data_IF_223981647115
#
_entry.id   IF_223981647115
#
_cell.length_a   1.000
_cell.length_b   1.000
_cell.length_c   1.000
_cell.angle_alpha   90.00
_cell.angle_beta   90.00
_cell.angle_gamma   90.00
#
_symmetry.space_group_name_H-M   'P 1'
#
loop_
_entity.id
_entity.type
_entity.pdbx_description
1 polymer ?
#
# COMPACT_ATOMS: atom_id res chain seq x y z
N UNK A 1 -9.70 -30.72 -11.67
CA UNK A 1 -10.99 -30.23 -11.76
C UNK A 1 -10.86 -28.81 -11.49
N UNK A 2 -11.04 -28.13 -12.42
CA UNK A 2 -11.03 -26.25 -12.44
C UNK A 2 -12.32 -26.05 -12.90
N UNK A 3 -12.07 -24.91 -12.52
CA UNK A 3 -14.10 -23.92 -12.26
C UNK A 3 -13.04 -22.68 -13.11
N UNK A 4 -14.25 -22.18 -14.02
CA UNK A 4 -14.01 -21.34 -15.18
C UNK A 4 -15.49 -20.65 -14.82
N UNK A 5 -15.02 -19.26 -14.24
CA UNK A 5 -16.39 -18.51 -13.74
C UNK A 5 -16.28 -17.21 -14.84
N UNK A 6 -17.93 -17.17 -15.11
CA UNK A 6 -18.30 -15.81 -16.57
C UNK A 6 -18.67 -15.17 -15.53
N UNK A 7 -18.10 -14.12 -14.91
CA UNK A 7 -18.98 -12.91 -14.73
C UNK A 7 -20.14 -12.19 -15.08
N UNK A 8 -20.61 -12.27 -16.00
CA UNK A 8 -20.94 -11.30 -16.88
C UNK A 8 -22.57 -12.16 -17.10
N UNK A 9 -22.43 -13.76 -17.22
CA UNK A 9 -23.83 -14.57 -17.21
C UNK A 9 -23.78 -14.95 -16.18
N UNK A 10 -23.16 -14.58 -15.34
CA UNK A 10 -23.15 -15.25 -13.74
C UNK A 10 -23.17 -17.04 -13.79
N UNK A 11 -22.65 -17.56 -14.80
CA UNK A 11 -22.25 -19.15 -14.78
C UNK A 11 -21.04 -19.42 -13.89
N UNK A 12 -21.39 -20.47 -14.12
CA UNK A 12 -19.78 -21.46 -13.16
C UNK A 12 -20.39 -22.73 -14.16
N UNK A 13 -18.96 -22.90 -14.85
CA UNK A 13 -18.70 -24.20 -15.69
C UNK A 13 -17.52 -24.82 -14.94
N UNK A 14 -17.36 -26.27 -14.22
CA UNK A 14 -16.53 -27.35 -13.85
C UNK A 14 -15.90 -27.88 -15.33
N UNK A 15 -14.60 -27.99 -15.16
CA UNK A 15 -14.09 -28.50 -16.14
C UNK A 15 -13.16 -30.18 -15.30
N UNK A 16 -13.51 -31.72 -15.84
CA UNK A 16 -12.18 -32.35 -15.09
C UNK A 16 -11.08 -32.10 -16.12
N UNK A 17 -9.88 -32.74 -15.54
CA UNK A 17 -8.45 -32.07 -16.07
C UNK A 17 -8.05 -34.00 -15.82
N UNK A 18 -8.20 -34.57 -16.91
CA UNK A 18 -8.09 -36.43 -16.68
C UNK A 18 -6.50 -36.28 -17.45
N UNK A 19 -5.76 -37.08 -16.80
CA UNK A 19 -4.32 -36.90 -17.76
C UNK A 19 -4.74 -39.02 -18.28
N UNK A 20 -4.99 -38.59 -19.70
CA UNK A 20 -4.61 -39.51 -20.07
C UNK A 20 -2.78 -40.08 -19.75
N UNK A 21 -2.52 -41.27 -20.14
CA UNK A 21 -1.59 -42.05 -20.43
C UNK A 21 -0.94 -41.65 -21.81
N UNK A 22 0.36 -41.07 -22.19
CA UNK A 22 0.73 -40.66 -23.30
C UNK A 22 0.40 -41.33 -24.61
N UNK A 23 -0.26 -41.86 -25.40
CA UNK A 23 -0.04 -42.70 -26.49
C UNK A 23 1.42 -42.43 -27.03
N UNK A 24 2.31 -43.50 -26.86
CA UNK A 24 3.58 -44.34 -26.75
C UNK A 24 3.82 -43.56 -28.47
N UNK A 25 4.71 -42.29 -28.82
CA UNK A 25 4.98 -41.52 -30.06
C UNK A 25 6.31 -42.12 -29.88
N UNK A 26 7.10 -43.08 -30.37
CA UNK A 26 8.38 -43.25 -31.25
C UNK A 26 8.50 -42.17 -31.42
N UNK A 27 9.55 -41.38 -30.21
CA UNK A 27 10.40 -40.49 -30.77
C UNK A 27 11.47 -41.00 -31.10
N UNK A 28 12.72 -41.14 -32.12
CA UNK A 28 14.01 -40.69 -32.16
C UNK A 28 14.78 -40.19 -31.39
N UNK A 29 15.58 -40.74 -30.77
CA UNK A 29 16.65 -39.78 -29.60
C UNK A 29 17.03 -39.02 -29.70
N UNK A 30 17.35 -37.90 -31.25
CA UNK A 30 17.64 -37.01 -31.72
C UNK A 30 17.16 -35.70 -31.64
N UNK A 31 15.43 -35.38 -31.75
CA UNK A 31 14.43 -34.97 -31.23
C UNK A 31 13.70 -34.45 -30.19
N UNK A 32 14.22 -34.81 -29.07
CA UNK A 32 14.33 -34.04 -27.75
C UNK A 32 14.57 -32.55 -27.45
N UNK A 33 13.61 -31.95 -27.64
CA UNK A 33 13.47 -30.18 -27.20
C UNK A 33 12.71 -30.54 -25.91
N UNK A 34 12.99 -29.45 -25.37
CA UNK A 34 12.18 -29.19 -23.58
C UNK A 34 10.90 -29.07 -24.10
N UNK A 35 10.70 -28.05 -25.58
CA UNK A 35 9.42 -27.50 -25.87
C UNK A 35 8.26 -28.74 -26.35
N UNK A 36 8.92 -30.00 -26.63
CA UNK A 36 8.28 -31.27 -27.58
C UNK A 36 7.53 -32.08 -26.13
N UNK A 37 8.43 -31.84 -25.31
CA UNK A 37 7.86 -32.58 -24.11
C UNK A 37 6.63 -31.97 -23.02
N UNK A 38 6.94 -30.52 -23.48
CA UNK A 38 5.64 -29.86 -23.03
C UNK A 38 4.65 -30.23 -23.97
N UNK A 39 4.12 -30.54 -25.31
CA UNK A 39 3.45 -30.51 -26.13
C UNK A 39 2.86 -32.01 -25.26
N UNK A 40 3.53 -32.72 -25.18
CA UNK A 40 2.97 -34.27 -24.94
C UNK A 40 1.84 -34.82 -24.16
N UNK A 41 1.65 -33.64 -23.00
CA UNK A 41 0.50 -33.44 -22.02
C UNK A 41 -0.67 -33.16 -22.63
N UNK A 42 -1.74 -33.93 -23.50
CA UNK A 42 -2.82 -33.52 -24.05
C UNK A 42 -3.82 -33.64 -22.55
N UNK A 43 -4.21 -32.89 -22.25
CA UNK A 43 -5.32 -32.41 -21.23
C UNK A 43 -7.03 -32.72 -21.90
N UNK A 44 -7.13 -33.73 -21.79
CA UNK A 44 -9.13 -33.13 -22.10
C UNK A 44 -9.43 -32.56 -21.03
N UNK A 45 -10.36 -31.87 -21.66
CA UNK A 45 -11.04 -30.87 -20.56
C UNK A 45 -12.22 -31.25 -20.79
N UNK A 46 -12.80 -31.99 -19.98
CA UNK A 46 -14.39 -31.95 -20.45
C UNK A 46 -15.18 -31.25 -19.33
N UNK A 47 -16.00 -30.77 -19.45
CA UNK A 47 -17.30 -29.99 -18.89
C UNK A 47 -18.44 -31.02 -18.58
N UNK A 48 -18.27 -31.22 -17.13
CA UNK A 48 -19.19 -31.64 -16.33
C UNK A 48 -20.37 -31.37 -16.06
N UNK A 49 -21.81 -31.52 -15.93
CA UNK A 49 -22.55 -31.52 -15.39
C UNK A 49 -22.52 -31.02 -13.99
N UNK A 50 -23.26 -29.83 -12.96
CA UNK A 50 -23.17 -29.75 -11.61
C UNK A 50 -24.12 -30.66 -11.45
N UNK A 51 -25.09 -31.48 -11.92
CA UNK A 51 -26.24 -31.95 -11.44
C UNK A 51 -25.85 -33.75 -10.73
N UNK A 52 -24.29 -33.99 -10.97
CA UNK A 52 -23.88 -35.36 -11.17
C UNK A 52 -22.77 -35.33 -9.89
N UNK A 53 -22.86 -34.05 -9.21
CA UNK A 53 -21.71 -33.92 -7.74
C UNK A 53 -23.06 -34.15 -6.64
N UNK A 54 -22.46 -34.89 -6.17
CA UNK A 54 -22.49 -35.15 -4.85
C UNK A 54 -22.84 -34.37 -3.83
N UNK A 55 -23.50 -34.20 -2.54
CA UNK A 55 -22.97 -33.17 -1.23
C UNK A 55 -21.65 -32.43 -1.12
N UNK A 56 -20.78 -33.22 -1.47
CA UNK A 56 -19.50 -33.34 -0.90
C UNK A 56 -19.00 -32.42 -1.89
N UNK A 57 -19.14 -32.42 -3.01
CA UNK A 57 -18.26 -32.02 -4.04
C UNK A 57 -19.64 -30.44 -4.59
N UNK A 58 -20.13 -30.63 -4.65
CA UNK A 58 -21.08 -29.30 -4.64
C UNK A 58 -20.23 -28.28 -2.93
N UNK A 59 -20.18 -28.70 -1.67
CA UNK A 59 -19.55 -27.93 -1.23
C UNK A 59 -18.43 -28.01 -0.87
N UNK A 60 -17.16 -28.52 -2.05
CA UNK A 60 -16.25 -28.52 -2.44
C UNK A 60 -16.07 -27.10 -3.53
N UNK A 61 -16.93 -26.99 -4.23
CA UNK A 61 -17.21 -26.11 -5.07
C UNK A 61 -17.40 -24.83 -4.34
N UNK A 62 -17.94 -24.81 -3.34
CA UNK A 62 -18.22 -22.92 -3.02
C UNK A 62 -17.13 -22.84 -2.18
N UNK A 63 -16.37 -24.08 -1.70
CA UNK A 63 -14.99 -23.69 -0.92
C UNK A 63 -14.03 -23.23 -2.56
N UNK A 64 -13.50 -23.78 -3.00
CA UNK A 64 -12.96 -22.98 -4.44
C UNK A 64 -13.77 -21.58 -4.96
N UNK A 65 -14.87 -21.48 -5.00
CA UNK A 65 -15.02 -20.31 -5.26
C UNK A 65 -14.99 -18.73 -4.21
N UNK A 66 -15.16 -19.08 -3.00
CA UNK A 66 -14.93 -18.59 -1.84
C UNK A 66 -13.37 -18.34 -2.05
N UNK A 67 -12.85 -19.19 -1.64
CA UNK A 67 -11.39 -19.26 -2.49
C UNK A 67 -10.74 -18.05 -3.57
N UNK A 68 -11.47 -18.28 -4.62
CA UNK A 68 -11.01 -17.55 -5.92
C UNK A 68 -11.28 -16.14 -5.41
N UNK A 69 -12.67 -15.60 -5.12
CA UNK A 69 -13.12 -14.61 -4.78
C UNK A 69 -12.18 -13.70 -3.56
N UNK A 70 -11.69 -14.57 -2.57
CA UNK A 70 -10.47 -13.89 -1.96
C UNK A 70 -9.73 -13.32 -2.50
N UNK A 71 -8.95 -14.26 -3.26
CA UNK A 71 -7.59 -14.45 -4.20
C UNK A 71 -7.66 -12.78 -4.64
N UNK A 72 -8.93 -12.71 -5.79
CA UNK A 72 -8.95 -11.52 -6.47
C UNK A 72 -9.32 -10.59 -5.49
N UNK A 73 -10.01 -9.97 -4.82
CA UNK A 73 -9.96 -9.06 -3.82
C UNK A 73 -8.42 -8.91 -2.82
N UNK A 74 -7.91 -9.67 -2.47
CA UNK A 74 -6.33 -9.79 -2.11
C UNK A 74 -5.57 -9.40 -3.48
N UNK A 75 -5.73 -9.36 -4.53
CA UNK A 75 -4.99 -8.83 -5.67
C UNK A 75 -5.26 -6.87 -6.27
N UNK A 76 -6.83 -6.84 -5.83
CA UNK A 76 -7.13 -5.61 -5.91
C UNK A 76 -6.63 -5.02 -4.71
N UNK A 77 -6.84 -5.16 -3.85
CA UNK A 77 -6.04 -4.33 -2.35
C UNK A 77 -4.83 -3.98 -2.64
N UNK A 78 -4.30 -5.24 -3.08
CA UNK A 78 -2.60 -4.72 -3.13
C UNK A 78 -2.29 -3.56 -4.20
N UNK A 79 -2.90 -4.25 -5.39
CA UNK A 79 -2.70 -3.11 -6.57
C UNK A 79 -3.50 -1.68 -6.27
N UNK A 80 -4.33 -1.34 -5.41
CA UNK A 80 -4.83 0.02 -5.12
C UNK A 80 -3.45 0.47 -4.11
N UNK A 81 -3.05 -0.12 -3.18
CA UNK A 81 -2.07 0.34 -2.15
C UNK A 81 -0.64 0.73 -2.71
N UNK A 82 -0.11 -0.66 -3.57
CA UNK A 82 1.44 -0.69 -3.99
C UNK A 82 1.49 0.78 -4.87
N UNK A 83 0.75 1.33 -5.57
CA UNK A 83 0.93 2.47 -6.43
C UNK A 83 0.67 3.62 -5.12
N UNK A 84 -0.21 3.97 -4.12
CA UNK A 84 -0.02 4.69 -3.62
C UNK A 84 1.15 4.56 -2.35
N UNK A 85 1.83 3.83 -2.91
CA UNK A 85 3.50 4.16 -1.71
C UNK A 85 3.75 5.67 -1.64
N UNK A 86 4.09 5.72 -0.65
CA UNK A 86 5.15 6.97 -0.75
C UNK A 86 3.91 8.57 -0.15
N UNK A 87 2.84 8.29 -0.35
CA UNK A 87 1.78 8.98 0.48
C UNK A 87 1.31 9.15 2.20
N UNK A 88 0.93 10.46 2.28
CA UNK A 88 0.17 10.14 3.31
C UNK A 88 -1.07 9.81 3.42
N UNK A 89 -1.55 9.54 3.88
CA UNK A 89 -3.23 8.88 4.24
C UNK A 89 -3.77 8.84 5.84
N UNK A 90 -5.07 9.10 5.77
CA UNK A 90 -5.72 9.02 6.92
C UNK A 90 -6.36 7.47 7.26
N UNK A 91 -5.33 7.21 8.71
CA UNK A 91 -5.81 6.17 9.06
C UNK A 91 -6.56 6.10 10.67
N UNK A 92 -7.20 5.27 10.89
CA UNK A 92 -8.35 5.09 12.01
C UNK A 92 -7.85 4.19 13.53
N UNK A 93 -7.51 4.41 14.08
CA UNK A 93 -6.68 3.26 15.45
C UNK A 93 -7.85 2.34 15.47
N UNK A 94 -7.88 1.09 15.27
CA UNK A 94 -8.57 0.06 16.10
C UNK A 94 -8.10 -0.72 17.14
N UNK A 95 -6.69 -1.03 17.21
CA UNK A 95 -6.06 -1.35 18.49
C UNK A 95 -4.46 -1.02 18.70
N UNK A 96 -4.24 -1.55 20.10
CA UNK A 96 -2.71 -1.09 20.17
C UNK A 96 -2.63 -3.13 20.77
N UNK A 97 -1.23 -3.59 20.49
CA UNK A 97 -0.64 -4.38 21.13
C UNK A 97 0.53 -3.82 21.67
N UNK A 98 1.44 -4.61 22.07
CA UNK A 98 2.27 -4.56 22.38
C UNK A 98 3.55 -3.98 21.99
N UNK A 99 3.64 -4.58 20.50
CA UNK A 99 4.62 -3.96 19.26
C UNK A 99 4.05 -3.29 17.88
N UNK A 100 2.77 -3.19 18.22
CA UNK A 100 2.10 -2.60 17.03
C UNK A 100 0.94 -2.14 17.00
N UNK A 101 0.67 -0.61 16.18
CA UNK A 101 -0.82 -0.48 15.95
C UNK A 101 -1.38 -0.84 15.09
N UNK A 102 -2.77 -1.42 15.26
CA UNK A 102 -3.61 -1.85 13.98
C UNK A 102 -4.70 -0.33 13.49
N UNK A 103 -3.96 -0.13 12.33
CA UNK A 103 -5.03 0.98 11.92
C UNK A 103 -5.93 0.61 10.62
N UNK A 104 -7.00 1.16 10.53
CA UNK A 104 -7.57 0.85 9.35
C UNK A 104 -7.74 2.07 8.10
N UNK A 105 -7.76 1.84 7.40
CA UNK A 105 -6.68 2.88 6.01
C UNK A 105 -8.52 2.16 4.77
N UNK A 106 -9.28 3.40 4.68
CA UNK A 106 -10.67 2.73 3.55
C UNK A 106 -11.11 1.28 4.05
N UNK A 107 -10.92 1.19 4.90
CA UNK A 107 -11.49 -0.27 5.14
C UNK A 107 -10.44 -1.30 4.99
N UNK A 108 -9.23 -1.31 4.67
CA UNK A 108 -8.23 -2.37 5.12
C UNK A 108 -7.52 -2.15 5.81
N UNK A 109 -6.86 -3.10 6.63
CA UNK A 109 -6.09 -3.30 7.85
C UNK A 109 -4.81 -2.57 7.54
N UNK A 110 -3.85 -1.86 8.36
CA UNK A 110 -2.29 -1.42 8.18
C UNK A 110 -1.90 -1.51 9.85
N UNK A 111 -0.77 -1.79 9.51
CA UNK A 111 0.20 -2.21 10.78
C UNK A 111 1.34 -0.76 10.83
N UNK A 112 0.86 -0.20 11.94
CA UNK A 112 1.71 0.72 11.99
C UNK A 112 3.27 0.32 13.15
N UNK A 113 4.30 -0.69 12.84
CA UNK A 113 5.25 -1.13 13.89
C UNK A 113 5.90 -0.29 14.95
N UNK A 114 6.53 -0.63 15.55
CA UNK A 114 6.80 -0.09 17.09
C UNK A 114 8.05 0.73 16.16
N UNK A 115 9.26 0.36 15.59
CA UNK A 115 10.08 1.24 15.00
C UNK A 115 9.93 2.32 14.21
N UNK A 116 8.37 2.47 13.70
CA UNK A 116 7.79 3.46 12.66
C UNK A 116 6.92 4.45 13.91
N UNK A 117 6.91 3.93 15.03
CA UNK A 117 6.02 4.96 15.90
C UNK A 117 6.41 5.99 16.34
N UNK A 118 5.94 7.06 16.58
CA UNK A 118 6.61 8.30 17.12
C UNK A 118 6.51 7.76 18.58
N UNK A 119 7.98 8.34 19.19
CA UNK A 119 8.57 8.20 20.80
C UNK A 119 7.28 8.66 21.57
N UNK A 120 6.43 8.13 22.26
CA UNK A 120 5.78 9.16 23.51
C UNK A 120 4.10 9.07 23.03
N UNK A 121 4.30 8.84 21.55
CA UNK A 121 3.03 9.13 21.09
C UNK A 121 1.84 8.50 21.44
N UNK A 122 0.38 8.62 22.00
CA UNK A 122 -0.39 8.38 22.41
C UNK A 122 -1.34 8.13 21.26
N UNK A 123 -1.36 6.23 20.91
CA UNK A 123 -2.62 5.98 20.15
C UNK A 123 -3.98 5.55 20.71
N UNK A 124 -4.70 5.88 20.85
CA UNK A 124 -6.06 5.31 21.55
C UNK A 124 -7.10 4.96 20.32
N UNK A 125 -7.68 4.31 20.63
CA UNK A 125 -8.99 3.51 19.37
C UNK A 125 -10.11 4.67 19.15
N UNK A 126 -10.15 4.96 17.95
CA UNK A 126 -10.68 5.92 17.24
C UNK A 126 -10.37 6.64 16.91
N UNK A 127 -8.79 6.93 17.17
CA UNK A 127 -8.16 8.00 16.75
C UNK A 127 -7.87 8.46 15.72
N UNK A 128 -7.98 9.72 14.74
CA UNK A 128 -7.94 9.63 13.46
C UNK A 128 -6.38 10.09 12.87
N UNK A 129 -5.56 9.77 12.48
CA UNK A 129 -3.96 9.73 12.61
C UNK A 129 -3.51 9.64 10.74
N UNK A 130 -2.97 10.68 10.57
CA UNK A 130 -2.03 10.94 8.98
C UNK A 130 -0.62 9.90 9.33
N UNK A 131 -0.52 9.33 8.72
CA UNK A 131 0.44 7.97 8.19
C UNK A 131 0.95 7.87 7.00
N UNK A 132 2.58 7.70 7.39
CA UNK A 132 2.81 7.68 5.63
C UNK A 132 2.93 6.10 5.56
N UNK A 133 2.75 6.05 3.89
CA UNK A 133 2.18 4.43 3.33
C UNK A 133 3.76 3.99 3.30
N UNK A 134 4.17 3.22 4.04
CA UNK A 134 5.91 2.99 3.69
C UNK A 134 6.35 1.91 2.81
N UNK A 135 5.14 0.31 2.81
CA UNK A 135 5.46 -0.25 1.95
C UNK A 135 4.55 -1.36 1.72
N UNK A 136 4.18 -2.36 0.70
CA UNK A 136 3.09 -2.96 1.23
C UNK A 136 3.20 -4.36 0.71
N UNK A 137 3.66 -5.25 1.31
CA UNK A 137 3.91 -7.19 1.36
C UNK A 137 2.84 -7.66 0.90
N UNK A 138 2.79 -8.64 -0.06
CA UNK A 138 2.17 -9.58 -0.06
C UNK A 138 2.47 -11.12 0.71
N UNK A 139 1.31 -11.15 1.21
CA UNK A 139 1.18 -12.28 2.25
C UNK A 139 0.17 -13.38 1.64
N UNK A 140 0.19 -14.58 2.75
CA UNK A 140 -0.47 -15.82 2.22
C UNK A 140 -1.96 -15.40 2.59
N UNK A 141 -2.36 -14.26 3.74
CA UNK A 141 -3.70 -13.96 3.85
C UNK A 141 -3.77 -12.61 3.28
N UNK A 142 -3.92 -11.60 4.09
CA UNK A 142 -4.29 -9.86 3.12
C UNK A 142 -2.71 -9.23 3.23
N UNK A 143 -2.55 -8.55 1.96
CA UNK A 143 -1.53 -7.82 1.50
C UNK A 143 -1.79 -6.81 3.16
N UNK A 144 -0.23 -7.13 3.15
CA UNK A 144 0.35 -5.85 4.81
C UNK A 144 0.63 -4.63 4.68
N UNK A 145 -0.70 -3.37 4.58
CA UNK A 145 0.09 -2.38 4.92
C UNK A 145 0.78 -1.93 5.74
N UNK A 146 2.27 -1.46 5.42
CA UNK A 146 2.82 -0.82 6.40
C UNK A 146 3.37 0.51 6.31
N UNK A 147 2.75 1.12 7.26
CA UNK A 147 3.36 2.49 7.98
C UNK A 147 3.89 2.78 8.31
N UNK A 148 3.79 4.32 8.75
CA UNK A 148 5.13 4.85 9.36
C UNK A 148 4.52 6.37 10.06
N UNK A 149 5.29 6.97 11.22
CA UNK A 149 4.88 7.93 11.76
C UNK A 149 6.02 9.24 11.88
N UNK A 150 7.44 7.91 11.83
CA UNK A 150 8.50 8.43 12.13
C UNK A 150 9.09 9.28 10.80
N UNK A 151 9.06 8.75 9.60
CA UNK A 151 9.33 8.69 8.17
C UNK A 151 9.36 10.33 8.06
N UNK A 152 10.44 10.61 7.60
CA UNK A 152 11.17 12.38 7.29
C UNK A 152 9.80 12.76 6.02
N UNK A 153 9.61 11.80 5.16
CA UNK A 153 8.48 12.25 3.71
C UNK A 153 7.18 12.27 4.45
N UNK A 154 6.67 11.83 5.84
CA UNK A 154 5.30 12.57 5.97
C UNK A 154 5.38 14.20 6.19
N UNK A 155 6.12 14.41 6.73
CA UNK A 155 6.42 16.08 6.98
C UNK A 155 6.21 16.67 5.62
N UNK A 156 6.76 16.03 4.60
CA UNK A 156 6.46 16.49 3.22
C UNK A 156 5.60 16.55 2.49
N UNK A 157 4.35 15.40 2.74
CA UNK A 157 3.27 15.48 2.76
C UNK A 157 2.33 16.08 3.39
N UNK A 158 2.72 16.17 4.61
CA UNK A 158 1.51 16.92 5.77
C UNK A 158 1.79 18.39 4.75
N UNK A 159 2.99 19.12 4.74
CA UNK A 159 3.01 20.53 4.05
C UNK A 159 2.25 20.63 2.65
N UNK A 160 2.22 19.64 2.01
CA UNK A 160 1.68 19.45 0.31
C UNK A 160 -0.02 18.77 0.43
N UNK A 161 -0.25 18.85 1.82
CA UNK A 161 -1.82 18.82 2.16
C UNK A 161 -2.62 19.98 2.79
N UNK A 162 -1.50 20.98 3.50
CA UNK A 162 -1.87 21.81 4.51
C UNK A 162 -1.51 23.17 3.25
N UNK A 163 -0.30 22.92 2.91
CA UNK A 163 0.27 24.36 2.13
C UNK A 163 0.08 24.61 0.45
N UNK A 164 -1.36 25.36 0.03
CA UNK A 164 -1.61 25.26 -1.10
C UNK A 164 0.05 25.46 -2.52
N UNK A 165 0.71 26.48 -2.03
CA UNK A 165 1.42 26.94 -2.89
C UNK A 165 3.06 25.66 -2.81
N UNK A 166 2.96 24.66 -1.96
CA UNK A 166 3.17 23.54 -1.93
C UNK A 166 3.07 21.86 -2.56
N UNK A 167 1.80 22.66 -2.69
CA UNK A 167 0.97 21.55 -3.46
C UNK A 167 0.83 21.62 -5.29
N UNK A 168 0.90 23.05 -5.45
CA UNK A 168 1.19 23.95 -6.72
C UNK A 168 3.06 23.67 -7.11
N UNK A 169 4.05 23.36 -6.20
CA UNK A 169 5.05 23.77 -6.37
C UNK A 169 5.76 24.76 -6.94
N UNK A 170 4.88 26.14 -6.23
CA UNK A 170 5.56 26.97 -6.10
C UNK A 170 6.30 27.55 -5.24
N UNK A 171 6.33 26.58 -3.99
CA UNK A 171 7.57 26.67 -3.02
C UNK A 171 7.78 24.67 -2.96
N UNK A 172 9.08 24.73 -2.45
CA UNK A 172 9.58 23.54 -3.06
C UNK A 172 10.48 23.04 -1.78
N UNK A 173 10.08 22.16 -0.66
CA UNK A 173 10.36 21.27 0.18
C UNK A 173 11.77 20.34 -0.24
N UNK A 174 13.02 21.24 0.00
CA UNK A 174 14.33 20.52 -0.42
C UNK A 174 14.90 19.59 0.40
N UNK A 175 14.52 19.92 1.94
CA UNK A 175 15.24 19.00 2.65
C UNK A 175 14.47 18.95 4.12
N UNK A 176 14.66 17.95 4.68
CA UNK A 176 13.50 17.67 5.85
C UNK A 176 14.83 17.31 7.25
N UNK A 177 14.93 17.53 8.19
CA UNK A 177 15.92 16.83 8.89
C UNK A 177 14.73 16.76 10.63
N UNK A 178 14.51 15.62 10.64
CA UNK A 178 13.46 15.25 11.38
C UNK A 178 13.73 14.14 12.83
N UNK A 179 13.62 14.88 13.83
CA UNK A 179 13.58 13.76 15.16
C UNK A 179 12.39 13.49 15.98
N UNK A 180 11.53 12.74 15.41
CA UNK A 180 10.46 12.29 15.45
C UNK A 180 9.76 12.63 16.87
N UNK A 181 8.76 13.04 17.32
CA UNK A 181 7.83 13.86 18.44
C UNK A 181 9.01 14.55 18.83
N UNK A 182 9.77 15.35 19.04
CA UNK A 182 10.73 16.36 19.39
C UNK A 182 10.76 17.53 18.62
N UNK A 183 11.51 17.79 17.17
CA UNK A 183 11.99 18.89 16.48
C UNK A 183 12.13 18.66 14.97
N UNK A 184 11.91 19.02 14.73
CA UNK A 184 11.88 18.65 12.79
C UNK A 184 12.28 20.43 12.37
N UNK A 185 13.16 20.22 11.27
CA UNK A 185 13.79 21.24 10.45
C UNK A 185 13.23 21.32 9.21
N UNK A 186 12.87 22.12 8.74
CA UNK A 186 12.38 21.99 7.05
C UNK A 186 12.70 23.01 6.17
N UNK A 187 13.84 23.00 5.13
CA UNK A 187 14.41 23.68 4.25
C UNK A 187 13.44 23.69 3.04
N UNK A 188 12.58 25.21 2.98
CA UNK A 188 12.17 25.95 1.58
C UNK A 188 12.50 26.44 0.72
N UNK A 189 12.34 26.33 -0.67
CA UNK A 189 12.97 27.06 -1.58
C UNK A 189 11.83 27.73 -2.19
N UNK A 190 11.38 29.02 -2.84
CA UNK A 190 10.30 29.12 -3.90
C UNK A 190 11.03 29.14 -5.24
N UNK A 191 10.05 28.79 -6.07
CA UNK A 191 10.02 28.69 -7.56
C UNK A 191 9.56 30.23 -8.45
N UNK A 192 8.75 30.89 -7.63
CA UNK A 192 8.61 32.31 -7.50
C UNK A 192 9.10 33.28 -6.82
N UNK A 193 9.79 33.87 -7.13
CA UNK A 193 10.19 35.16 -6.79
C UNK A 193 9.25 36.31 -5.97
N UNK A 194 7.88 36.08 -6.66
CA UNK A 194 6.70 37.34 -5.44
C UNK A 194 6.39 36.23 -4.46
N UNK A 195 6.84 35.01 -4.10
CA UNK A 195 6.11 34.45 -3.39
C UNK A 195 7.16 34.34 -2.28
N UNK A 196 7.03 34.63 -0.92
CA UNK A 196 8.24 34.20 0.21
C UNK A 196 7.80 32.73 0.75
N UNK A 197 8.63 31.62 0.52
CA UNK A 197 8.64 30.14 1.01
C UNK A 197 8.32 30.35 2.65
N UNK A 198 9.02 30.50 3.48
CA UNK A 198 8.62 30.99 4.87
C UNK A 198 7.46 30.86 5.36
N UNK A 199 6.94 32.15 4.69
CA UNK A 199 5.72 33.09 5.05
C UNK A 199 4.84 32.02 4.98
N UNK A 200 4.77 31.67 3.02
CA UNK A 200 4.03 30.54 2.64
C UNK A 200 3.41 29.11 3.81
N UNK A 201 4.74 28.75 4.13
CA UNK A 201 4.34 27.50 4.97
C UNK A 201 4.05 27.98 6.33
N UNK A 202 4.33 29.47 6.88
CA UNK A 202 3.88 29.15 8.10
C UNK A 202 2.46 29.43 7.87
N UNK A 203 1.73 30.09 7.20
CA UNK A 203 0.37 30.83 7.15
C UNK A 203 0.21 31.70 8.31
N UNK A 204 -0.90 32.79 7.92
CA UNK A 204 -1.48 33.81 8.99
C UNK A 204 -1.34 33.54 10.29
N UNK A 205 -0.01 34.25 10.83
CA UNK A 205 0.21 33.63 12.53
C UNK A 205 0.48 32.51 12.71
N UNK A 206 0.92 31.61 12.25
CA UNK A 206 1.36 30.53 12.12
C UNK A 206 0.73 29.49 11.98
N UNK A 207 -0.32 29.51 11.59
CA UNK A 207 -1.88 28.71 11.69
C UNK A 207 -1.69 27.34 10.76
N UNK A 208 -0.94 27.52 9.50
CA UNK A 208 -0.51 26.29 8.86
C UNK A 208 0.20 25.15 9.51
N UNK A 209 1.31 25.79 10.02
CA UNK A 209 2.52 25.26 10.66
C UNK A 209 2.14 24.47 11.83
N UNK A 210 1.08 25.28 12.91
CA UNK A 210 0.38 24.46 13.63
C UNK A 210 -0.12 23.75 13.55
N UNK A 211 -0.90 23.67 12.34
CA UNK A 211 -2.10 22.22 12.31
C UNK A 211 -0.81 20.94 12.10
N UNK A 212 0.27 21.06 11.32
CA UNK A 212 0.64 20.20 11.40
C UNK A 212 1.58 19.81 12.31
N UNK A 213 2.03 20.74 13.42
CA UNK A 213 2.30 20.61 14.86
C UNK A 213 1.40 19.67 15.70
N UNK A 214 0.45 20.11 15.54
CA UNK A 214 -0.64 19.35 16.55
C UNK A 214 -1.42 17.88 15.67
N UNK A 215 -0.96 17.64 14.37
CA UNK A 215 -1.28 16.56 14.04
C UNK A 215 -0.01 15.58 14.33
N UNK A 216 0.88 16.38 14.39
CA UNK A 216 2.51 15.45 14.67
C UNK A 216 2.27 15.77 16.78
N UNK A 217 1.43 15.72 17.57
CA UNK A 217 1.14 16.01 18.64
C UNK A 217 2.55 16.51 19.45
N UNK A 218 2.57 17.72 18.79
CA UNK A 218 3.38 18.57 19.58
C UNK A 218 4.72 18.36 19.07
N UNK A 219 5.10 17.74 17.97
CA UNK A 219 6.74 17.72 17.24
C UNK A 219 6.78 19.13 16.80
N UNK A 220 7.90 19.81 16.96
CA UNK A 220 8.17 21.41 17.13
C UNK A 220 8.59 21.57 15.34
N UNK A 221 8.29 22.54 14.96
CA UNK A 221 8.74 22.42 13.33
C UNK A 221 9.38 24.12 13.17
N UNK A 222 10.80 24.20 12.72
CA UNK A 222 11.11 24.85 12.37
C UNK A 222 11.43 25.13 10.88
N UNK A 223 10.86 25.99 10.23
CA UNK A 223 10.98 26.51 8.61
C UNK A 223 12.34 26.96 8.45
N UNK A 224 12.96 26.99 7.47
CA UNK A 224 14.02 27.99 7.22
C UNK A 224 14.15 28.18 5.71
N UNK A 225 14.55 29.03 4.87
CA UNK A 225 15.29 29.18 3.56
C UNK A 225 15.98 28.50 3.61
N UNK A 226 15.92 28.08 2.07
CA UNK A 226 17.11 26.88 1.71
C UNK A 226 17.95 28.04 1.05
N UNK A 227 19.22 28.08 0.87
CA UNK A 227 20.35 28.94 0.14
C UNK A 227 21.18 27.83 -0.48
N UNK A 228 21.24 28.22 -1.66
CA UNK A 228 22.53 27.44 -2.39
C UNK A 228 23.88 27.67 -1.94
N UNK A 229 24.39 29.26 -1.41
CA UNK A 229 25.61 28.94 -0.41
C UNK A 229 25.56 28.28 0.87
N UNK A 230 26.21 27.16 1.22
CA UNK A 230 26.02 26.92 2.57
C UNK A 230 26.63 27.46 3.75
N UNK A 231 27.72 28.76 3.55
CA UNK A 231 27.54 29.87 4.22
C UNK A 231 26.30 30.14 4.95
N UNK A 232 25.26 30.61 3.89
CA UNK A 232 24.09 31.38 4.43
C UNK A 232 23.34 30.29 4.80
N UNK A 233 22.90 29.09 4.35
CA UNK A 233 22.28 28.06 4.88
C UNK A 233 22.67 27.66 6.52
N UNK A 234 23.73 27.79 7.01
CA UNK A 234 24.39 27.10 8.37
C UNK A 234 24.22 28.42 9.17
N UNK A 235 24.13 30.13 8.99
CA UNK A 235 23.29 31.00 9.82
C UNK A 235 21.91 30.74 10.65
#
# INVERSE_FOLDING_TARGET
IHIKIDPEQKKVRLFARTHQPAIEIDLDEDDLDLETIEASQVYQEQEIDAHDFGRIAAQTAKQVVIQRIREAEREITYDRFVRRIGEAVTAEVQRRDARSVFLLISDTEAILPSNEQIPGEPYRFNDRIRVYLLNVRKTTKNPQIIVSRTHPVLIKRLFELEVPEVYEAIVEIVSVAREPGARSKVAVRSNDSQVDPVGACVGHRGGRVQAIVDELRGEKIDIVRHDEEITEYLK
#
